data_IF_690336998946
#
_entry.id   IF_690336998946
#
_cell.length_a   1.000
_cell.length_b   1.000
_cell.length_c   1.000
_cell.angle_alpha   90.00
_cell.angle_beta   90.00
_cell.angle_gamma   90.00
#
_symmetry.space_group_name_H-M   'P 1'
#
loop_
_entity.id
_entity.type
_entity.pdbx_description
1 polymer ?
#
# COMPACT_ATOMS: atom_id res chain seq x y z
N UNK A 1 1.89 24.15 -0.31
CA UNK A 1 1.91 22.53 -1.24
C UNK A 1 0.54 22.41 -2.65
N UNK A 2 0.07 23.28 -2.75
CA UNK A 2 -1.17 23.37 -3.59
C UNK A 2 -2.04 22.06 -3.87
N UNK A 3 -1.99 21.83 -2.51
CA UNK A 3 -3.13 20.35 -2.58
C UNK A 3 -4.35 20.72 -3.61
N UNK A 4 -5.08 19.47 -4.07
CA UNK A 4 -5.68 19.03 -4.91
C UNK A 4 -7.14 19.42 -3.81
N UNK A 5 -8.21 19.66 -4.00
CA UNK A 5 -9.04 20.16 -3.01
C UNK A 5 -9.77 19.05 -2.26
N UNK A 6 -9.76 17.86 -3.08
CA UNK A 6 -9.99 16.39 -2.56
C UNK A 6 -9.05 15.94 -1.61
N UNK A 7 -8.09 16.32 -1.72
CA UNK A 7 -6.82 16.18 -0.65
C UNK A 7 -6.99 17.06 0.92
N UNK A 8 -7.73 18.48 0.53
CA UNK A 8 -7.57 19.11 1.58
C UNK A 8 -8.99 18.59 2.54
N UNK A 9 -10.22 17.99 1.73
CA UNK A 9 -11.32 17.60 1.85
C UNK A 9 -11.10 16.81 2.84
N UNK A 10 -10.20 15.86 2.47
CA UNK A 10 -10.17 14.32 3.74
C UNK A 10 -9.42 14.97 4.55
N UNK A 11 -8.11 15.44 4.49
CA UNK A 11 -7.10 16.56 5.61
C UNK A 11 -8.13 16.80 6.67
N UNK A 12 -9.06 17.33 5.92
CA UNK A 12 -10.14 18.18 7.36
C UNK A 12 -10.86 17.64 8.28
N UNK A 13 -11.82 16.59 7.11
CA UNK A 13 -13.23 15.94 7.33
C UNK A 13 -12.28 14.00 8.01
N UNK A 14 -11.73 13.59 7.62
CA UNK A 14 -11.56 12.24 7.58
C UNK A 14 -10.44 11.91 8.07
N UNK A 15 -9.52 12.33 7.63
CA UNK A 15 -8.24 11.65 8.16
C UNK A 15 -7.68 11.89 9.63
N UNK A 16 -7.89 10.78 10.25
CA UNK A 16 -7.45 10.90 11.48
C UNK A 16 -6.53 10.38 11.93
N UNK A 17 -6.22 9.25 11.28
CA UNK A 17 -4.77 8.44 11.37
C UNK A 17 -3.99 8.19 10.02
N UNK A 18 -2.67 9.36 10.26
CA UNK A 18 -1.96 10.31 9.11
C UNK A 18 -0.55 9.52 9.55
N UNK A 19 -0.03 8.83 8.01
CA UNK A 19 1.66 8.69 8.01
C UNK A 19 2.04 9.28 6.84
N UNK A 20 3.10 10.16 7.53
CA UNK A 20 3.95 10.78 6.82
C UNK A 20 5.25 10.09 6.08
N UNK A 21 5.36 9.46 5.13
CA UNK A 21 6.23 8.23 4.73
C UNK A 21 7.27 8.86 3.40
N UNK A 22 8.34 8.47 3.38
CA UNK A 22 9.30 8.65 2.15
C UNK A 22 10.77 8.98 2.85
N UNK A 23 11.72 8.65 2.07
CA UNK A 23 13.22 8.39 2.12
C UNK A 23 13.16 9.47 3.28
N UNK A 24 14.72 9.43 3.90
CA UNK A 24 15.95 10.31 5.05
C UNK A 24 15.87 11.61 3.82
N UNK A 25 15.49 12.60 4.68
CA UNK A 25 15.79 14.34 3.65
C UNK A 25 14.58 14.52 2.57
N UNK A 26 13.60 14.09 2.38
CA UNK A 26 12.39 14.45 1.87
C UNK A 26 11.53 15.41 2.10
N UNK A 27 11.60 15.93 3.03
CA UNK A 27 11.00 16.85 3.49
C UNK A 27 9.41 16.54 4.10
N UNK A 28 9.90 15.29 5.06
CA UNK A 28 8.57 15.16 5.53
C UNK A 28 8.54 15.84 7.26
N UNK A 29 9.10 16.04 7.65
CA UNK A 29 9.02 16.58 9.30
C UNK A 29 8.49 18.33 8.72
N UNK A 30 8.71 18.83 7.57
CA UNK A 30 8.55 19.94 6.81
C UNK A 30 7.12 19.92 6.49
N UNK A 31 6.31 19.10 5.94
CA UNK A 31 5.19 18.66 5.50
C UNK A 31 4.21 18.68 7.14
N UNK A 32 4.89 18.07 7.80
CA UNK A 32 4.67 17.98 9.22
C UNK A 32 3.80 19.01 9.90
N UNK A 33 5.26 20.18 9.90
CA UNK A 33 5.10 21.43 10.55
C UNK A 33 3.86 22.29 10.24
N UNK A 34 4.15 21.71 8.76
CA UNK A 34 2.83 22.88 7.51
C UNK A 34 1.68 22.03 7.80
N UNK A 35 1.32 21.00 8.14
CA UNK A 35 -0.13 20.02 8.99
C UNK A 35 -0.13 20.56 9.54
N UNK A 36 0.24 20.53 11.07
CA UNK A 36 0.55 21.24 12.30
C UNK A 36 -0.02 22.39 12.22
N UNK A 37 0.45 23.19 11.29
CA UNK A 37 -0.11 25.00 11.29
C UNK A 37 -1.39 24.84 10.69
N UNK A 38 -1.52 24.12 9.62
CA UNK A 38 -2.83 24.17 8.90
C UNK A 38 -3.97 23.76 9.89
N UNK A 39 -4.16 22.54 10.60
CA UNK A 39 -5.55 22.38 11.56
C UNK A 39 -4.97 23.17 13.08
N UNK A 40 -4.18 24.07 13.44
CA UNK A 40 -3.65 25.32 14.32
C UNK A 40 -4.62 26.07 13.71
N UNK A 41 -4.34 26.49 12.41
CA UNK A 41 -5.35 27.54 11.41
C UNK A 41 -7.09 27.00 11.62
N UNK A 42 -7.06 26.28 11.41
CA UNK A 42 -8.48 25.49 12.27
C UNK A 42 -9.28 25.43 13.25
N UNK A 43 -8.43 26.20 13.96
CA UNK A 43 -8.66 26.55 15.65
C UNK A 43 -8.56 24.87 16.37
N UNK A 44 -7.89 23.61 15.97
CA UNK A 44 -7.44 22.17 16.33
C UNK A 44 -6.62 22.48 17.37
N UNK A 45 -6.94 21.90 18.45
CA UNK A 45 -6.02 21.82 19.53
C UNK A 45 -4.59 20.51 19.20
N UNK A 46 -3.67 21.34 18.54
CA UNK A 46 -2.15 20.59 18.23
C UNK A 46 -1.20 19.96 18.80
N UNK A 47 -0.51 19.42 19.63
CA UNK A 47 0.60 18.98 20.35
C UNK A 47 1.58 18.45 19.62
N UNK A 48 2.75 18.18 19.76
CA UNK A 48 3.68 17.68 18.61
C UNK A 48 4.64 16.43 20.09
N UNK A 49 5.16 15.60 19.48
CA UNK A 49 6.10 15.01 19.95
C UNK A 49 7.77 14.94 19.14
N UNK A 50 8.58 14.87 19.09
CA UNK A 50 9.74 15.19 18.74
C UNK A 50 10.96 14.70 19.18
N UNK A 51 12.06 13.78 18.26
CA UNK A 51 13.31 13.81 19.34
C UNK A 51 14.56 14.20 18.48
N UNK A 52 15.26 15.43 18.80
CA UNK A 52 14.48 16.46 19.84
C UNK A 52 13.61 16.91 18.90
N UNK A 53 13.30 18.33 19.86
CA UNK A 53 12.18 19.66 19.26
C UNK A 53 12.89 20.86 18.11
N UNK A 54 12.20 19.64 17.30
CA UNK A 54 13.10 20.39 15.74
C UNK A 54 12.24 20.88 15.00
N UNK A 55 10.91 20.93 15.71
CA UNK A 55 9.93 21.25 14.74
C UNK A 55 9.62 23.09 14.78
N UNK A 56 9.95 23.59 13.91
CA UNK A 56 9.47 25.16 13.59
C UNK A 56 7.89 25.78 13.61
N UNK A 57 7.07 25.36 14.53
CA UNK A 57 5.56 25.84 15.16
C UNK A 57 5.09 27.12 16.07
N UNK A 58 3.99 27.27 15.93
CA UNK A 58 3.49 28.38 16.70
C UNK A 58 3.38 28.06 18.46
N UNK A 59 3.50 28.97 18.71
CA UNK A 59 4.00 28.76 20.67
C UNK A 59 2.43 28.33 20.90
N UNK A 60 1.62 28.47 20.54
CA UNK A 60 0.33 27.66 20.76
C UNK A 60 0.32 26.26 20.44
N UNK A 61 1.11 25.55 19.76
CA UNK A 61 1.03 24.30 19.42
C UNK A 61 2.56 23.73 20.49
N UNK A 62 1.63 22.80 21.92
CA UNK A 62 2.48 22.72 22.76
C UNK A 62 3.71 21.12 21.98
N UNK A 63 4.54 21.25 22.38
CA UNK A 63 5.28 20.25 21.87
C UNK A 63 6.68 20.29 22.87
N UNK A 64 6.64 18.10 22.70
CA UNK A 64 6.99 17.67 23.82
C UNK A 64 8.36 16.85 23.09
N UNK A 65 9.15 16.77 24.44
CA UNK A 65 10.55 15.75 23.67
C UNK A 65 10.24 14.63 24.18
N UNK A 66 10.47 13.75 23.31
CA UNK A 66 10.65 12.14 23.58
C UNK A 66 11.97 12.34 23.96
N UNK A 67 13.41 12.63 24.20
CA UNK A 67 13.98 12.68 25.15
C UNK A 67 14.08 13.30 26.14
N UNK A 68 12.83 14.11 26.67
CA UNK A 68 13.46 14.64 28.14
C UNK A 68 11.68 14.42 28.77
N UNK A 69 11.39 13.19 28.34
CA UNK A 69 10.30 12.55 29.17
C UNK A 69 9.84 10.89 29.08
N UNK A 70 9.75 10.92 29.84
CA UNK A 70 9.67 8.76 29.92
C UNK A 70 8.39 8.81 29.25
N UNK A 71 8.46 7.52 27.89
CA UNK A 71 7.01 7.41 27.28
C UNK A 71 5.98 7.31 27.81
N UNK A 72 5.55 6.80 28.57
CA UNK A 72 4.56 6.94 30.03
C UNK A 72 3.75 7.95 30.51
N UNK A 73 4.65 9.19 30.46
CA UNK A 73 4.49 10.17 30.92
C UNK A 73 3.71 11.02 29.60
N UNK A 74 4.24 10.97 28.67
CA UNK A 74 4.24 11.57 27.42
C UNK A 74 2.21 10.86 27.48
N UNK A 75 2.29 9.60 27.21
CA UNK A 75 1.12 8.99 27.01
C UNK A 75 -0.06 9.21 27.69
N UNK A 76 0.68 9.55 29.11
CA UNK A 76 -0.69 10.03 30.26
C UNK A 76 -0.71 11.22 29.98
N UNK A 77 0.01 12.12 29.98
CA UNK A 77 0.05 13.95 29.76
C UNK A 77 -0.95 13.94 28.53
N UNK A 78 -0.40 13.13 27.10
CA UNK A 78 -1.94 12.98 25.86
C UNK A 78 -2.94 12.59 26.08
N UNK A 79 -3.09 11.86 26.77
CA UNK A 79 -4.75 10.82 26.97
C UNK A 79 -5.57 11.62 27.99
N UNK A 80 -4.85 12.81 29.23
CA UNK A 80 -5.43 13.76 29.74
C UNK A 80 -5.58 14.51 29.18
N UNK A 81 -4.98 15.36 27.94
CA UNK A 81 -5.16 16.73 27.58
C UNK A 81 -6.20 16.40 26.52
N UNK A 82 -5.95 15.20 25.69
CA UNK A 82 -6.95 14.52 24.30
C UNK A 82 -6.68 16.02 23.66
N UNK A 83 -5.54 16.41 23.13
CA UNK A 83 -5.39 17.11 21.39
C UNK A 83 -6.30 16.66 21.06
N UNK A 84 -6.67 17.43 19.56
CA UNK A 84 -7.49 16.92 18.37
C UNK A 84 -6.39 16.30 17.43
N UNK A 85 -5.04 17.27 17.36
CA UNK A 85 -3.92 15.77 16.78
C UNK A 85 -2.88 16.12 17.74
N UNK A 86 -2.23 15.03 17.37
CA UNK A 86 -0.72 15.05 17.99
C UNK A 86 0.61 14.59 16.62
N UNK A 87 1.27 15.60 16.39
CA UNK A 87 2.04 15.06 15.42
C UNK A 87 3.41 14.33 15.69
N UNK A 88 3.38 13.19 15.74
CA UNK A 88 4.78 12.55 15.74
C UNK A 88 5.79 12.41 15.06
N UNK A 89 6.51 13.43 15.21
CA UNK A 89 7.72 13.28 14.44
C UNK A 89 8.96 12.22 14.66
N UNK A 90 9.20 11.40 13.89
CA UNK A 90 10.01 10.45 13.85
C UNK A 90 9.71 9.34 14.61
N UNK A 91 8.52 8.58 14.01
CA UNK A 91 8.40 7.09 14.58
C UNK A 91 9.64 5.79 14.21
N UNK A 92 10.14 5.56 15.30
CA UNK A 92 11.26 4.72 14.75
C UNK A 92 11.38 3.44 15.52
N UNK A 93 10.96 2.94 16.75
CA UNK A 93 11.13 2.20 17.71
C UNK A 93 9.92 1.45 18.28
N UNK A 94 9.73 -0.21 18.64
CA UNK A 94 8.32 -0.57 18.34
C UNK A 94 7.78 0.06 19.39
N UNK A 95 8.51 0.57 20.72
CA UNK A 95 7.20 1.36 21.41
C UNK A 95 6.54 2.71 21.21
N UNK A 96 7.45 3.76 20.06
CA UNK A 96 6.91 4.57 18.83
C UNK A 96 5.47 4.04 18.54
N UNK A 97 5.35 3.21 17.98
CA UNK A 97 4.62 2.70 17.53
C UNK A 97 3.05 2.12 18.27
N UNK A 98 3.65 1.51 19.23
CA UNK A 98 2.67 1.65 20.65
C UNK A 98 2.17 2.54 21.02
N UNK A 99 2.95 3.40 21.24
CA UNK A 99 2.36 4.93 21.46
C UNK A 99 1.19 5.39 20.48
N UNK A 100 1.07 5.61 19.43
CA UNK A 100 1.14 6.19 17.94
C UNK A 100 -0.71 5.47 18.02
N UNK A 101 -0.64 3.86 18.06
CA UNK A 101 -1.23 2.73 18.12
C UNK A 101 -2.44 3.11 19.49
N UNK A 102 -1.91 3.37 20.57
CA UNK A 102 -2.82 3.70 21.60
C UNK A 102 -3.61 4.84 21.89
N UNK A 103 -3.01 6.11 21.43
CA UNK A 103 -3.54 7.73 21.34
C UNK A 103 -4.52 7.10 20.16
N UNK A 104 -4.21 6.85 18.94
CA UNK A 104 -5.26 6.81 18.02
C UNK A 104 -6.69 5.53 18.27
N UNK A 105 -6.20 4.54 19.01
CA UNK A 105 -7.41 4.03 19.65
C UNK A 105 -7.97 5.13 20.55
N UNK A 106 -7.61 5.39 21.44
CA UNK A 106 -8.23 6.69 22.68
C UNK A 106 -9.27 8.23 21.84
N UNK A 107 -8.91 7.75 20.19
CA UNK A 107 -9.80 8.97 19.35
C UNK A 107 -8.68 10.48 19.32
N UNK A 108 -7.58 9.97 19.79
CA UNK A 108 -6.54 11.17 19.32
C UNK A 108 -6.06 11.49 17.84
N UNK A 109 -6.03 12.03 17.02
CA UNK A 109 -5.89 12.25 15.80
C UNK A 109 -4.28 12.34 15.51
N UNK A 110 -3.77 11.45 15.17
CA UNK A 110 -2.05 11.27 15.03
C UNK A 110 -1.90 11.51 13.54
N UNK A 111 -0.62 12.04 13.51
CA UNK A 111 0.32 12.42 12.24
C UNK A 111 1.51 11.54 12.66
N UNK A 112 1.91 11.11 11.80
CA UNK A 112 3.05 9.99 12.62
C UNK A 112 3.86 10.08 11.28
N UNK A 113 5.54 10.85 11.38
CA UNK A 113 6.24 10.57 10.49
C UNK A 113 7.41 9.28 10.84
N UNK A 114 7.58 8.77 9.99
CA UNK A 114 7.93 7.12 8.91
C UNK A 114 9.00 7.84 7.92
N UNK A 115 10.55 6.91 8.33
CA UNK A 115 11.08 6.93 7.41
C UNK A 115 10.99 5.24 6.90
N UNK A 116 10.34 5.27 5.19
CA UNK A 116 9.51 4.36 4.47
C UNK A 116 10.26 4.86 3.47
N UNK A 117 10.80 3.38 2.38
CA UNK A 117 11.29 3.55 1.07
C UNK A 117 10.15 3.39 -0.19
N UNK A 118 8.65 2.95 0.56
CA UNK A 118 7.65 2.68 0.01
C UNK A 118 6.35 2.75 0.72
N UNK A 119 5.19 3.62 0.12
CA UNK A 119 3.92 3.49 1.04
C UNK A 119 3.56 2.21 1.97
N UNK A 120 3.67 1.35 0.93
CA UNK A 120 3.49 0.08 1.43
C UNK A 120 4.42 -0.63 2.59
N UNK A 121 5.66 -0.54 2.53
CA UNK A 121 6.63 -0.93 4.06
C UNK A 121 6.06 0.43 5.06
N UNK A 122 5.57 1.32 4.85
CA UNK A 122 5.06 2.20 5.97
C UNK A 122 3.66 1.39 6.73
N UNK A 123 2.97 1.37 5.70
CA UNK A 123 1.58 0.42 6.24
C UNK A 123 2.13 -0.41 6.87
N UNK A 124 2.78 -1.49 6.10
CA UNK A 124 3.37 -3.07 6.92
C UNK A 124 3.91 -2.90 8.37
N UNK A 125 4.73 -1.49 8.59
CA UNK A 125 5.13 -1.37 10.11
C UNK A 125 4.17 -1.53 11.01
N UNK A 126 3.16 -0.56 10.45
CA UNK A 126 1.86 -0.91 11.49
C UNK A 126 1.04 -1.87 11.48
N UNK A 127 0.93 -2.70 10.63
CA UNK A 127 -0.26 -3.63 10.22
C UNK A 127 0.54 -5.08 11.13
N UNK A 128 2.17 -5.02 10.95
CA UNK A 128 2.02 -6.53 11.74
C UNK A 128 2.38 -5.96 13.14
N UNK A 129 1.86 -4.74 13.60
CA UNK A 129 1.61 -4.75 15.48
C UNK A 129 0.50 -4.87 15.44
N UNK A 130 -0.61 -5.18 14.69
CA UNK A 130 -2.01 -4.73 15.05
C UNK A 130 -2.97 -5.94 14.17
N UNK A 131 -4.57 -5.71 14.52
CA UNK A 131 -5.09 -6.70 13.67
C UNK A 131 -5.58 -5.64 12.44
N UNK A 132 -5.14 -6.64 11.46
CA UNK A 132 -5.31 -5.96 9.97
C UNK A 132 -6.93 -5.14 10.31
N UNK A 133 -7.93 -5.74 10.54
CA UNK A 133 -9.47 -5.34 11.22
C UNK A 133 -9.17 -4.11 11.27
N UNK A 134 -8.29 -3.71 12.67
CA UNK A 134 -8.01 -2.36 12.86
C UNK A 134 -7.54 -1.51 11.88
N UNK A 135 -6.68 -1.43 11.39
CA UNK A 135 -5.40 -0.63 11.08
C UNK A 135 -6.53 0.34 9.80
N UNK A 136 -7.22 0.35 9.83
CA UNK A 136 -7.94 1.31 8.85
C UNK A 136 -8.45 2.94 10.21
N UNK A 137 -8.76 2.02 11.28
CA UNK A 137 -8.97 2.57 12.31
C UNK A 137 -7.48 3.31 12.96
N UNK A 138 -6.74 3.00 12.94
CA UNK A 138 -5.04 3.57 13.38
C UNK A 138 -4.38 4.06 12.57
N UNK A 139 -4.66 3.72 11.14
CA UNK A 139 -3.97 4.36 10.22
C UNK A 139 -4.85 4.70 8.74
N UNK A 140 -5.80 5.47 8.68
CA UNK A 140 -6.79 5.69 7.15
C UNK A 140 -6.14 6.21 5.92
N UNK A 141 -4.63 6.78 6.05
CA UNK A 141 -4.48 8.13 5.11
C UNK A 141 -2.91 8.01 4.57
N UNK A 142 -2.06 7.82 4.03
CA UNK A 142 -0.50 7.54 3.82
C UNK A 142 -0.28 8.42 2.89
N UNK A 143 0.63 9.57 3.14
CA UNK A 143 1.50 10.69 2.57
C UNK A 143 3.06 10.45 2.32
N UNK A 144 3.02 10.18 1.09
CA UNK A 144 4.87 9.75 0.59
C UNK A 144 5.25 11.33 0.04
N UNK A 145 6.38 11.48 0.90
CA UNK A 145 7.19 12.77 0.48
C UNK A 145 8.51 12.07 -0.70
N UNK A 146 8.38 13.19 -1.61
CA UNK A 146 9.76 12.64 -2.34
C UNK A 146 10.24 13.95 -2.80
N UNK A 147 11.35 14.01 -2.85
CA UNK A 147 12.13 15.62 -3.29
C UNK A 147 11.29 16.75 -2.46
N UNK A 148 10.69 16.54 -1.08
CA UNK A 148 9.81 17.94 -0.80
C UNK A 148 8.33 18.02 -1.32
N UNK A 149 8.16 17.27 -2.14
CA UNK A 149 6.51 17.07 -2.58
C UNK A 149 5.94 16.46 -2.18
N UNK A 150 4.46 15.87 -2.23
CA UNK A 150 3.75 14.85 -2.31
C UNK A 150 3.48 14.22 -3.75
N UNK A 151 4.41 12.87 -3.90
CA UNK A 151 4.48 12.04 -4.53
C UNK A 151 3.21 11.17 -4.64
N UNK A 152 2.93 10.68 -3.71
CA UNK A 152 1.50 9.84 -3.82
C UNK A 152 1.03 10.01 -2.36
N UNK A 153 -0.62 9.52 -2.58
CA UNK A 153 -1.43 9.91 -0.78
C UNK A 153 -2.46 8.27 -1.32
N UNK A 154 -2.55 7.41 -0.42
CA UNK A 154 -2.89 6.41 -0.20
C UNK A 154 -3.45 6.83 1.08
N UNK A 155 -4.67 5.93 0.71
CA UNK A 155 -6.05 5.37 1.58
C UNK A 155 -6.32 3.94 2.07
N UNK A 156 -6.58 3.79 3.05
CA UNK A 156 -6.94 2.47 3.33
C UNK A 156 -8.46 2.52 3.74
N UNK A 157 -8.98 1.41 3.28
CA UNK A 157 -10.47 0.87 3.66
C UNK A 157 -10.99 -0.26 3.52
N UNK A 158 -11.82 -1.02 4.88
CA UNK A 158 -11.80 -2.01 5.34
C UNK A 158 -13.34 -2.59 4.41
N UNK A 159 -13.14 -3.87 3.70
CA UNK A 159 -14.27 -4.40 2.96
C UNK A 159 -14.24 -6.05 3.31
N UNK A 160 -15.30 -6.13 3.23
CA UNK A 160 -15.64 -7.88 3.25
C UNK A 160 -15.76 -8.63 1.98
N UNK A 161 -14.68 -8.83 1.54
CA UNK A 161 -14.46 -9.77 0.00
C UNK A 161 -13.25 -11.08 0.04
N UNK A 162 -13.88 -11.69 -1.62
CA UNK A 162 -12.77 -12.75 -1.78
C UNK A 162 -11.46 -12.24 -2.09
N UNK A 163 -10.25 -12.13 -1.22
CA UNK A 163 -9.37 -11.01 -1.58
C UNK A 163 -8.70 -11.74 -3.21
N UNK A 164 -7.61 -10.74 -4.02
CA UNK A 164 -7.35 -11.32 -5.03
C UNK A 164 -6.30 -12.37 -5.05
N UNK A 165 -6.60 -12.99 -5.46
CA UNK A 165 -5.57 -14.56 -5.62
C UNK A 165 -6.39 -16.07 -5.15
N UNK A 166 -7.29 -15.68 -4.54
CA UNK A 166 -8.21 -16.79 -4.07
C UNK A 166 -8.95 -17.13 -4.70
N UNK A 167 -9.70 -18.48 -5.16
CA UNK A 167 -10.53 -19.02 -5.93
C UNK A 167 -12.07 -19.34 -5.47
N UNK A 168 -12.54 -19.33 -4.14
CA UNK A 168 -13.23 -19.97 -3.73
C UNK A 168 -14.14 -18.65 -2.85
N UNK A 169 -15.69 -18.86 -2.73
CA UNK A 169 -16.51 -17.84 -2.27
C UNK A 169 -16.69 -18.20 -0.72
N UNK A 170 -16.79 -19.12 -0.50
CA UNK A 170 -16.53 -19.28 1.35
C UNK A 170 -14.89 -19.01 1.62
N UNK A 171 -14.24 -18.45 1.11
CA UNK A 171 -12.81 -17.63 1.70
C UNK A 171 -13.16 -16.35 2.02
N UNK A 172 -14.38 -15.70 1.95
CA UNK A 172 -14.46 -13.63 1.71
C UNK A 172 -14.17 -13.50 3.81
N UNK A 173 -13.05 -13.07 3.37
CA UNK A 173 -12.58 -12.20 5.15
C UNK A 173 -12.25 -10.46 5.00
N UNK A 174 -12.07 -10.16 6.37
CA UNK A 174 -12.05 -8.86 6.52
C UNK A 174 -10.82 -8.30 4.97
N UNK A 175 -10.88 -7.81 4.42
CA UNK A 175 -9.82 -7.48 3.50
C UNK A 175 -9.38 -5.63 3.46
N UNK A 176 -8.35 -5.25 4.07
CA UNK A 176 -8.16 -3.66 3.91
C UNK A 176 -7.32 -3.63 2.18
N UNK A 177 -8.19 -2.77 1.52
CA UNK A 177 -7.84 -2.10 0.41
C UNK A 177 -7.18 -0.70 0.68
N UNK A 178 -6.14 -0.55 0.23
CA UNK A 178 -4.93 0.01 -0.34
C UNK A 178 -5.78 0.88 -1.43
N UNK A 179 -6.20 1.98 -1.39
CA UNK A 179 -5.82 2.89 -3.00
C UNK A 179 -5.19 4.24 -2.96
N UNK A 180 -5.05 4.60 -4.34
CA UNK A 180 -4.68 5.62 -4.54
C UNK A 180 -5.69 6.90 -4.34
N UNK A 181 -5.33 8.10 -3.65
CA UNK A 181 -6.28 8.57 -3.50
C UNK A 181 -6.53 9.81 -4.46
N UNK A 182 -6.51 9.79 -5.62
CA UNK A 182 -6.05 11.01 -6.69
C UNK A 182 -6.98 10.26 -8.10
N UNK A 183 -6.71 8.83 -7.79
CA UNK A 183 -7.05 7.85 -8.87
C UNK A 183 -8.50 7.11 -8.41
N UNK A 184 -8.22 6.57 -7.09
CA UNK A 184 -9.43 5.91 -6.62
C UNK A 184 -9.14 4.65 -6.80
N UNK A 185 -8.11 4.44 -7.60
CA UNK A 185 -7.70 3.03 -7.72
C UNK A 185 -6.56 1.88 -6.55
N UNK A 186 -7.51 1.09 -6.75
CA UNK A 186 -6.67 -0.28 -6.08
C UNK A 186 -5.45 -0.66 -6.14
N UNK A 187 -4.59 -0.48 -5.41
CA UNK A 187 -3.22 -0.73 -5.57
C UNK A 187 -2.66 -2.06 -4.96
N UNK A 188 -3.02 -2.41 -3.35
CA UNK A 188 -2.72 -3.34 -2.83
C UNK A 188 -4.36 -3.99 -1.48
N UNK A 189 -4.28 -4.83 -1.53
CA UNK A 189 -5.23 -5.43 -0.58
C UNK A 189 -4.27 -6.71 0.58
N UNK A 190 -4.65 -5.89 2.03
CA UNK A 190 -3.67 -6.93 2.92
C UNK A 190 -5.38 -7.42 3.42
N UNK A 191 -4.96 -8.43 3.92
CA UNK A 191 -5.46 -9.66 4.27
C UNK A 191 -4.82 -10.70 5.22
N UNK A 192 -5.73 -11.63 6.42
CA UNK A 192 -4.97 -12.69 6.87
C UNK A 192 -5.12 -14.26 6.53
N UNK A 193 -4.61 -14.35 6.53
CA UNK A 193 -3.94 -16.01 6.13
C UNK A 193 -3.39 -16.96 7.04
N UNK A 194 -4.47 -17.37 7.65
CA UNK A 194 -3.54 -18.50 8.95
C UNK A 194 -3.25 -17.49 10.09
N UNK A 195 -2.39 -17.73 10.58
CA UNK A 195 -1.58 -16.26 11.90
C UNK A 195 -0.60 -15.29 11.11
N UNK A 196 -1.02 -15.28 9.58
CA UNK A 196 -0.01 -14.23 8.65
C UNK A 196 -0.59 -13.64 7.84
N UNK A 197 -0.27 -12.18 8.16
CA UNK A 197 -0.46 -11.37 7.39
C UNK A 197 -0.35 -11.46 5.88
N UNK A 198 -0.94 -11.08 5.10
CA UNK A 198 -0.20 -11.03 3.01
C UNK A 198 -0.43 -9.93 2.62
N UNK A 199 -0.02 -9.20 1.95
CA UNK A 199 -0.03 -8.06 1.31
C UNK A 199 0.29 -8.08 -0.31
N UNK A 200 -0.65 -8.16 -0.63
CA UNK A 200 -1.05 -9.00 -2.31
C UNK A 200 -1.48 -6.95 -3.13
N UNK A 201 -0.63 -7.28 -3.94
CA UNK A 201 -0.46 -5.55 -4.92
C UNK A 201 -1.66 -6.14 -6.12
N UNK A 202 -2.92 -5.36 -6.39
CA UNK A 202 -4.07 -5.72 -7.32
C UNK A 202 -3.42 -5.49 -8.55
N UNK A 203 -2.63 -4.70 -8.76
CA UNK A 203 -2.38 -4.58 -10.28
C UNK A 203 -1.18 -5.47 -11.23
N UNK A 204 -0.68 -6.35 -10.32
CA UNK A 204 0.42 -7.55 -10.58
C UNK A 204 -0.91 -8.68 -10.94
N UNK A 205 -2.08 -8.60 -10.70
CA UNK A 205 -2.59 -9.54 -10.84
C UNK A 205 -3.61 -9.18 -11.93
N UNK A 206 -3.79 -8.33 -12.74
CA UNK A 206 -4.00 -7.96 -13.69
C UNK A 206 -2.94 -8.14 -14.80
N UNK A 207 -1.82 -7.47 -14.57
CA UNK A 207 -0.29 -8.01 -15.37
C UNK A 207 -0.09 -9.58 -15.68
N UNK A 208 -0.68 -10.23 -14.88
CA UNK A 208 -0.92 -11.90 -14.82
C UNK A 208 -1.91 -11.70 -15.59
N UNK A 209 -3.27 -11.30 -16.05
CA UNK A 209 -4.00 -11.28 -16.97
C UNK A 209 -3.82 -10.53 -18.13
N UNK A 210 -2.80 -9.78 -18.44
CA UNK A 210 -2.28 -9.09 -19.81
C UNK A 210 -1.07 -10.36 -20.45
N UNK A 211 -1.69 -11.01 -21.01
CA UNK A 211 -0.48 -11.92 -22.01
C UNK A 211 1.19 -10.87 -21.77
N UNK A 212 1.91 -11.47 -21.48
CA UNK A 212 3.50 -10.43 -22.18
C UNK A 212 3.25 -10.02 -23.76
N UNK A 213 3.72 -9.48 -24.24
CA UNK A 213 4.25 -9.54 -25.53
C UNK A 213 4.17 -10.21 -26.52
N UNK A 214 4.82 -11.47 -26.71
CA UNK A 214 5.20 -12.72 -26.89
C UNK A 214 4.08 -13.54 -26.83
N UNK A 215 3.25 -13.71 -25.41
CA UNK A 215 2.55 -14.70 -25.12
C UNK A 215 1.07 -14.66 -25.66
N UNK A 216 1.00 -13.22 -25.85
CA UNK A 216 -0.20 -12.71 -26.75
C UNK A 216 -0.12 -12.82 -28.92
N UNK A 217 1.07 -13.18 -29.07
CA UNK A 217 1.43 -13.60 -30.04
C UNK A 217 1.34 -14.91 -29.80
N UNK A 218 1.87 -15.57 -29.39
CA UNK A 218 1.54 -17.22 -29.08
C UNK A 218 0.36 -17.32 -29.07
N UNK A 219 -0.52 -16.71 -28.20
CA UNK A 219 -1.90 -16.67 -28.18
C UNK A 219 -2.73 -16.89 -29.26
N UNK A 220 -2.71 -15.43 -30.37
CA UNK A 220 -3.27 -15.37 -31.35
C UNK A 220 -2.53 -15.91 -32.54
N UNK A 221 -1.67 -16.98 -32.37
CA UNK A 221 -1.59 -17.63 -33.16
C UNK A 221 -1.98 -19.21 -33.01
N UNK A 222 -1.88 -19.57 -32.03
CA UNK A 222 -2.95 -20.69 -31.30
C UNK A 222 -4.42 -20.41 -31.69
N UNK A 223 -4.89 -19.70 -31.66
CA UNK A 223 -6.62 -19.60 -31.39
C UNK A 223 -6.46 -19.75 -33.54
N UNK A 224 -5.79 -19.53 -33.76
CA UNK A 224 -6.39 -19.21 -35.60
C UNK A 224 -6.66 -20.31 -36.27
N UNK A 225 -6.33 -21.62 -35.50
CA UNK A 225 -5.80 -23.44 -35.75
C UNK A 225 -6.41 -24.07 -34.64
N UNK A 226 -6.02 -23.42 -33.44
CA UNK A 226 -6.85 -24.34 -32.35
C UNK A 226 -7.49 -23.81 -31.00
N UNK A 227 -8.43 -23.67 -31.25
CA UNK A 227 -9.37 -23.23 -30.56
C UNK A 227 -9.67 -23.12 -29.04
N UNK A 228 -8.80 -24.26 -28.64
CA UNK A 228 -8.62 -25.07 -27.18
C UNK A 228 -7.63 -25.41 -26.61
N UNK A 229 -7.04 -24.91 -25.78
CA UNK A 229 -5.30 -25.01 -25.63
C UNK A 229 -5.51 -24.00 -23.74
N UNK A 230 -4.16 -24.50 -23.26
CA UNK A 230 -3.57 -24.04 -22.14
C UNK A 230 -2.32 -23.46 -22.07
N UNK A 231 -2.21 -22.54 -21.44
CA UNK A 231 -0.76 -22.02 -21.56
C UNK A 231 -0.30 -21.94 -20.22
N UNK A 232 0.86 -22.29 -19.64
CA UNK A 232 1.74 -22.19 -18.57
C UNK A 232 3.11 -21.34 -18.28
N UNK A 233 2.74 -20.50 -17.64
CA UNK A 233 4.44 -19.77 -18.04
C UNK A 233 5.45 -20.02 -16.40
N UNK A 234 6.54 -20.14 -17.09
CA UNK A 234 7.03 -20.51 -15.70
C UNK A 234 8.86 -19.59 -16.14
N UNK A 235 8.64 -18.65 -15.63
CA UNK A 235 10.06 -17.40 -15.77
C UNK A 235 10.26 -17.91 -17.42
N UNK A 236 10.74 -18.15 -18.36
CA UNK A 236 11.42 -18.20 -19.66
C UNK A 236 10.93 -19.36 -20.19
N UNK A 237 10.09 -20.28 -19.89
CA UNK A 237 9.30 -21.24 -20.08
C UNK A 237 7.90 -21.03 -20.40
N UNK A 238 7.60 -21.50 -21.67
CA UNK A 238 5.95 -21.55 -22.14
C UNK A 238 5.92 -22.66 -22.09
N UNK A 239 4.85 -23.75 -21.55
CA UNK A 239 4.29 -24.73 -21.73
C UNK A 239 2.88 -24.27 -22.45
N UNK A 240 2.95 -25.59 -23.60
CA UNK A 240 1.25 -25.45 -24.47
C UNK A 240 0.63 -26.99 -23.61
N UNK A 241 -0.48 -26.90 -23.50
CA UNK A 241 -1.62 -28.05 -23.32
C UNK A 241 -2.19 -27.86 -24.72
N UNK A 242 -2.44 -29.27 -25.61
CA UNK A 242 -2.84 -28.98 -26.55
C UNK A 242 -3.41 -30.47 -26.84
N UNK A 243 -4.96 -30.29 -26.97
CA UNK A 243 -6.00 -31.69 -26.75
C UNK A 243 -5.58 -32.71 -28.17
N UNK A 244 -5.07 -33.65 -27.67
CA UNK A 244 -4.56 -34.83 -28.24
C UNK A 244 -5.20 -34.82 -30.08
N UNK A 245 -6.81 -34.62 -30.41
CA UNK A 245 -7.27 -34.35 -31.61
C UNK A 245 -6.55 -32.74 -32.62
N UNK A 246 -5.79 -32.39 -31.79
CA UNK A 246 -5.00 -30.78 -32.54
C UNK A 246 -4.01 -30.76 -32.43
N UNK A 247 -3.10 -32.12 -31.79
CA UNK A 247 -1.55 -31.88 -32.01
C UNK A 247 -0.84 -32.00 -33.46
N UNK A 248 -1.95 -33.04 -34.27
CA UNK A 248 -1.77 -33.14 -35.19
C UNK A 248 -1.81 -31.95 -36.28
N UNK A 249 -3.01 -31.10 -36.38
CA UNK A 249 -2.28 -28.93 -36.32
C UNK A 249 -1.55 -28.98 -35.89
N UNK A 250 -1.14 -28.78 -34.67
CA UNK A 250 -0.25 -28.22 -34.41
C UNK A 250 1.28 -27.85 -35.17
N UNK A 251 1.55 -29.46 -35.00
CA UNK A 251 2.76 -29.94 -35.70
C UNK A 251 2.74 -29.25 -37.21
N UNK A 252 1.99 -29.50 -37.84
CA UNK A 252 1.99 -29.20 -39.08
C UNK A 252 1.99 -27.41 -39.42
N UNK A 253 1.00 -26.85 -39.23
CA UNK A 253 0.85 -25.33 -39.13
C UNK A 253 1.25 -24.18 -38.17
N UNK A 254 1.30 -24.42 -36.96
CA UNK A 254 1.47 -23.95 -35.74
C UNK A 254 3.14 -23.45 -34.97
N UNK A 255 3.41 -25.17 -35.27
CA UNK A 255 4.87 -25.55 -34.06
C UNK A 255 5.85 -24.35 -34.69
N UNK A 256 6.44 -24.11 -36.02
CA UNK A 256 7.18 -23.27 -36.71
C UNK A 256 6.95 -22.29 -36.54
N UNK A 257 5.51 -21.33 -36.52
CA UNK A 257 5.52 -20.07 -36.16
C UNK A 257 5.58 -19.44 -34.47
N UNK A 258 5.33 -20.33 -33.70
CA UNK A 258 5.79 -20.28 -32.21
C UNK A 258 7.40 -20.57 -31.71
N UNK A 259 7.78 -21.22 -32.13
CA UNK A 259 9.01 -21.49 -32.23
C UNK A 259 9.93 -20.24 -32.40
N UNK A 260 9.49 -19.65 -33.98
CA UNK A 260 10.04 -18.12 -34.37
C UNK A 260 9.63 -17.38 -33.35
N UNK A 261 8.40 -16.93 -32.73
CA UNK A 261 8.47 -16.05 -31.64
C UNK A 261 8.91 -16.38 -30.35
N UNK A 262 9.69 -17.63 -30.08
CA UNK A 262 9.87 -18.10 -28.83
C UNK A 262 11.61 -17.42 -29.30
N UNK A 263 11.62 -17.65 -30.24
CA UNK A 263 13.63 -17.38 -30.36
C UNK A 263 13.62 -16.03 -30.53
N UNK A 264 12.40 -15.05 -30.47
CA UNK A 264 13.10 -13.50 -31.15
C UNK A 264 12.86 -12.65 -29.34
N UNK A 265 12.14 -13.37 -28.56
CA UNK A 265 12.05 -12.95 -27.16
C UNK A 265 12.87 -14.05 -26.05
N UNK A 266 13.70 -14.54 -26.67
CA UNK A 266 14.89 -15.54 -25.52
C UNK A 266 13.96 -16.32 -25.13
N UNK A 267 12.87 -17.54 -25.40
CA UNK A 267 12.12 -18.13 -24.83
C UNK A 267 11.91 -19.49 -24.48
N UNK A 268 11.80 -20.19 -24.12
CA UNK A 268 11.73 -21.91 -24.50
C UNK A 268 10.40 -22.30 -24.08
N UNK A 269 9.89 -23.17 -25.05
CA UNK A 269 8.56 -23.07 -25.64
C UNK A 269 8.46 -24.81 -25.87
N UNK A 270 7.41 -25.44 -24.52
CA UNK A 270 7.38 -27.04 -24.56
C UNK A 270 5.69 -27.06 -25.14
N UNK A 271 5.64 -27.99 -25.91
CA UNK A 271 3.89 -28.49 -26.55
C UNK A 271 3.92 -29.53 -25.82
N UNK A 272 2.75 -29.90 -24.97
CA UNK A 272 2.77 -31.13 -24.27
C UNK A 272 0.94 -31.66 -24.84
N UNK A 273 0.56 -32.83 -25.26
CA UNK A 273 -0.77 -33.32 -25.16
C UNK A 273 -1.48 -32.87 -23.57
N UNK A 274 -2.14 -32.69 -24.11
CA UNK A 274 -3.83 -32.46 -22.86
C UNK A 274 -4.33 -33.60 -23.36
#
# INVERSE_FOLDING_TARGET
>A
YYLPPQVVDRLENRAEGILIAGPPGMGKSTFAQALAEYYRSLNKVVKTIESPRDLRVSPDITQYSKTAAKQSELHDVLLLSRPDYTIFDEIRDSSDFDLFIDLRLAGIGMVGVIHATSPIDAIQRVANRVDVGLLPSIIDTVIFMDKGEIQSIYVLEMTVKVPAGLKKADLARPTVIVKDLLTDEPLYELYVFGERTFVVPVRKIEESKRPRAPIRQIMNTLQKHIPDFRIEEEGNLIRIYIPGRYYRVYVRKVQNKLLKIARKYSLTLEALPS
#
